data_IF_922397418090
#
_entry.id   IF_922397418090
#
_cell.length_a   1.000
_cell.length_b   1.000
_cell.length_c   1.000
_cell.angle_alpha   90.00
_cell.angle_beta   90.00
_cell.angle_gamma   90.00
#
_symmetry.space_group_name_H-M   'P 1'
#
loop_
_entity.id
_entity.type
_entity.pdbx_description
1 polymer ?
#
# COMPACT_ATOMS: atom_id res chain seq x y z
N UNK A 1 -61.13 56.54 -21.00
CA UNK A 1 -62.65 56.81 -20.20
C UNK A 1 -62.50 56.36 -19.09
N UNK A 2 -62.33 57.24 -17.65
CA UNK A 2 -63.03 56.86 -16.38
C UNK A 2 -64.24 57.05 -16.26
N UNK A 3 -65.03 56.31 -15.34
CA UNK A 3 -64.80 56.68 -13.60
C UNK A 3 -64.93 55.43 -12.73
N UNK A 4 -65.22 55.65 -11.49
CA UNK A 4 -65.12 56.43 -10.46
C UNK A 4 -65.25 55.31 -9.26
N UNK A 5 -64.36 56.21 -7.92
CA UNK A 5 -64.08 55.92 -6.32
C UNK A 5 -65.62 55.68 -5.88
N UNK A 6 -65.62 54.88 -4.73
CA UNK A 6 -66.21 54.74 -3.72
C UNK A 6 -65.51 54.55 -2.39
N UNK A 7 -65.55 55.11 -1.46
CA UNK A 7 -65.03 55.45 -0.14
C UNK A 7 -65.99 54.62 1.12
N UNK A 8 -65.94 54.04 1.93
CA UNK A 8 -66.97 53.60 3.04
C UNK A 8 -66.05 53.91 4.19
N UNK A 9 -66.11 54.53 4.91
CA UNK A 9 -65.89 54.50 6.58
C UNK A 9 -66.45 53.49 7.13
N UNK A 10 -66.51 52.75 8.28
CA UNK A 10 -67.17 52.73 9.05
C UNK A 10 -66.43 51.91 10.51
N UNK A 11 -66.58 53.49 11.51
CA UNK A 11 -66.56 53.22 12.67
C UNK A 11 -65.92 51.95 13.68
N UNK A 12 -65.12 52.37 14.67
CA UNK A 12 -64.56 51.39 15.94
C UNK A 12 -65.84 51.28 16.76
N UNK A 13 -65.69 50.02 17.74
CA UNK A 13 -65.64 50.17 18.73
C UNK A 13 -64.45 49.72 19.96
N UNK A 14 -64.91 50.50 20.94
CA UNK A 14 -63.70 50.53 22.32
C UNK A 14 -64.25 49.27 22.76
N UNK A 15 -63.44 48.15 23.34
CA UNK A 15 -63.58 47.28 24.29
C UNK A 15 -62.59 47.14 25.09
N UNK A 16 -62.66 47.39 26.27
CA UNK A 16 -61.98 47.47 27.78
C UNK A 16 -61.45 45.80 27.77
N UNK A 17 -60.21 45.64 27.60
CA UNK A 17 -59.26 44.22 28.46
C UNK A 17 -59.38 44.06 29.64
N UNK A 18 -59.79 43.04 30.41
CA UNK A 18 -59.09 42.77 31.28
C UNK A 18 -58.01 42.15 31.32
N UNK A 19 -57.01 42.89 32.36
CA UNK A 19 -55.42 41.72 31.93
C UNK A 19 -55.69 40.25 32.86
N UNK A 20 -55.22 39.71 32.49
CA UNK A 20 -54.92 38.50 32.88
C UNK A 20 -53.94 37.94 33.14
N UNK A 21 -53.03 38.52 34.06
CA UNK A 21 -51.50 37.91 34.63
C UNK A 21 -51.43 36.13 34.53
N UNK A 22 -51.35 35.48 33.26
CA UNK A 22 -50.96 33.96 33.26
C UNK A 22 -48.81 34.33 33.16
N UNK A 23 -48.35 33.81 34.49
CA UNK A 23 -47.11 33.52 34.26
C UNK A 23 -46.90 32.50 33.45
N UNK A 24 -46.06 32.59 32.05
CA UNK A 24 -45.59 32.14 31.13
C UNK A 24 -43.96 31.20 31.08
N UNK A 25 -43.96 30.01 32.27
CA UNK A 25 -42.80 29.47 31.80
C UNK A 25 -42.13 29.29 30.55
N UNK A 26 -41.11 30.40 30.41
CA UNK A 26 -40.06 30.52 29.15
C UNK A 26 -39.93 28.57 28.91
N UNK A 27 -40.65 27.99 28.28
CA UNK A 27 -39.65 26.77 27.47
C UNK A 27 -38.37 27.19 26.85
N UNK A 28 -37.70 26.57 27.57
CA UNK A 28 -35.97 27.06 26.74
C UNK A 28 -36.24 25.96 25.80
N UNK A 29 -36.25 26.53 24.30
CA UNK A 29 -36.13 26.29 23.19
C UNK A 29 -34.76 25.45 22.64
N UNK A 30 -35.02 23.98 23.37
CA UNK A 30 -33.35 23.09 23.05
C UNK A 30 -32.95 23.36 21.52
N UNK A 31 -32.30 24.09 21.24
CA UNK A 31 -31.11 24.05 20.40
C UNK A 31 -31.26 22.89 19.45
N UNK A 32 -31.93 22.80 18.25
CA UNK A 32 -32.43 21.63 17.45
C UNK A 32 -31.04 21.34 16.85
N UNK A 33 -30.60 19.87 17.42
CA UNK A 33 -29.39 19.75 17.41
C UNK A 33 -29.33 19.44 15.58
N UNK A 34 -28.53 20.06 15.21
CA UNK A 34 -28.12 20.08 13.50
C UNK A 34 -27.85 18.84 12.94
N UNK A 35 -28.31 17.80 12.19
CA UNK A 35 -28.38 16.38 11.79
C UNK A 35 -26.79 16.84 11.40
N UNK A 36 -26.26 15.08 12.04
CA UNK A 36 -24.14 15.32 11.76
C UNK A 36 -24.10 14.97 10.51
N UNK A 37 -23.49 16.13 9.47
CA UNK A 37 -22.97 15.50 8.66
C UNK A 37 -22.61 13.61 8.16
N UNK A 38 -23.65 13.66 7.11
CA UNK A 38 -23.03 12.15 6.70
C UNK A 38 -21.61 11.99 6.78
N UNK A 39 -21.36 10.51 7.12
CA UNK A 39 -20.20 9.93 7.93
C UNK A 39 -19.57 10.02 6.22
N UNK A 40 -18.41 10.54 6.00
CA UNK A 40 -17.74 10.80 4.88
C UNK A 40 -17.13 9.07 4.71
N UNK A 41 -17.51 8.44 3.22
CA UNK A 41 -16.81 7.54 2.70
C UNK A 41 -15.17 7.30 3.07
N UNK A 42 -14.81 6.52 3.43
CA UNK A 42 -13.33 6.10 3.07
C UNK A 42 -12.94 4.98 3.37
N UNK A 43 -11.98 4.40 2.94
CA UNK A 43 -10.97 2.89 2.67
C UNK A 43 -11.42 2.63 1.52
N UNK A 44 -11.76 0.99 1.17
CA UNK A 44 -12.62 0.75 -0.22
C UNK A 44 -13.42 0.86 -0.88
N UNK A 45 -13.73 1.64 -2.17
CA UNK A 45 -14.96 2.18 -2.43
C UNK A 45 -15.13 1.43 -3.39
N UNK A 46 -16.55 1.10 -4.07
CA UNK A 46 -16.78 -0.20 -5.12
C UNK A 46 -17.50 1.01 -6.26
N UNK A 47 -16.81 1.47 -7.88
CA UNK A 47 -16.65 2.07 -8.87
C UNK A 47 -16.88 1.02 -9.71
N UNK A 48 -17.58 2.25 -11.03
CA UNK A 48 -18.30 1.54 -11.99
C UNK A 48 -17.69 2.73 -13.27
N UNK A 49 -17.39 2.26 -14.16
CA UNK A 49 -17.25 3.35 -15.43
C UNK A 49 -17.80 2.03 -16.46
N UNK A 50 -18.21 3.27 -17.52
CA UNK A 50 -19.23 3.23 -18.92
C UNK A 50 -18.26 3.86 -19.92
N UNK A 51 -17.47 2.65 -20.62
CA UNK A 51 -16.86 2.86 -21.90
C UNK A 51 -16.74 2.22 -23.15
N UNK A 52 -17.32 2.81 -24.53
CA UNK A 52 -17.90 1.85 -25.30
C UNK A 52 -18.72 1.00 -25.62
N UNK A 53 -19.78 1.07 -24.45
CA UNK A 53 -20.38 0.02 -24.50
C UNK A 53 -20.32 -0.58 -22.99
N UNK A 54 -19.40 -0.71 -23.00
CA UNK A 54 -18.49 -1.83 -21.54
C UNK A 54 -18.70 -1.19 -20.23
N UNK A 55 -19.55 -2.14 -19.54
CA UNK A 55 -19.36 -1.84 -18.28
C UNK A 55 -18.49 -2.46 -17.45
N UNK A 56 -17.39 -2.00 -16.32
CA UNK A 56 -16.23 -2.06 -15.96
C UNK A 56 -16.05 -1.54 -14.44
N UNK A 57 -16.43 -2.50 -13.58
CA UNK A 57 -16.19 -2.33 -12.15
C UNK A 57 -14.62 -2.08 -11.92
N UNK A 58 -14.21 -1.44 -10.97
CA UNK A 58 -13.00 -0.85 -9.95
C UNK A 58 -13.16 -0.67 -8.69
N UNK A 59 -12.25 -0.52 -7.96
CA UNK A 59 -11.81 0.12 -6.49
C UNK A 59 -11.16 1.30 -6.64
N UNK A 60 -11.72 2.32 -5.57
CA UNK A 60 -10.55 3.48 -4.99
C UNK A 60 -10.64 3.16 -3.77
N UNK A 61 -9.54 3.60 -3.37
CA UNK A 61 -9.10 3.43 -1.69
C UNK A 61 -8.80 5.09 -1.53
N UNK A 62 -9.97 5.44 -0.43
CA UNK A 62 -9.42 6.91 0.34
C UNK A 62 -8.85 6.64 1.78
N UNK A 63 -7.86 7.35 1.84
CA UNK A 63 -7.35 7.20 3.33
C UNK A 63 -8.64 8.02 4.19
N UNK A 64 -7.91 7.75 5.53
CA UNK A 64 -8.74 7.69 6.34
C UNK A 64 -9.30 9.00 7.00
N UNK A 65 -7.69 9.90 6.31
CA UNK A 65 -7.83 11.55 6.62
C UNK A 65 -8.50 12.51 5.19
N UNK A 66 -8.88 11.43 4.63
CA UNK A 66 -9.49 12.01 3.24
C UNK A 66 -10.59 12.96 3.84
N UNK A 67 -11.02 14.00 3.15
CA UNK A 67 -11.88 15.10 3.37
C UNK A 67 -12.52 15.79 2.54
N UNK A 68 -13.74 15.92 1.77
CA UNK A 68 -13.83 16.30 0.80
C UNK A 68 -14.34 17.88 0.51
N UNK A 69 -14.65 18.62 1.59
CA UNK A 69 -14.47 20.30 2.22
C UNK A 69 -13.03 20.39 2.92
N UNK A 70 -12.19 19.68 2.43
CA UNK A 70 -10.18 19.86 2.71
C UNK A 70 -9.89 20.47 1.14
N UNK A 71 -9.21 21.90 1.80
CA UNK A 71 -8.67 22.17 0.49
C UNK A 71 -7.30 20.93 -0.04
N UNK A 72 -6.69 20.52 1.06
CA UNK A 72 -5.69 19.21 0.72
C UNK A 72 -5.42 18.57 -0.73
N UNK A 73 -4.96 19.00 -1.62
CA UNK A 73 -4.28 17.82 -2.82
C UNK A 73 -4.23 16.97 -2.25
N UNK A 74 -4.28 15.41 -2.57
CA UNK A 74 -3.89 14.55 -2.62
C UNK A 74 -3.25 13.58 -3.71
N UNK A 75 -1.95 12.96 -3.42
CA UNK A 75 -1.56 12.49 -4.52
C UNK A 75 -2.64 10.91 -4.57
N UNK A 76 -2.53 10.94 -6.17
CA UNK A 76 -3.06 9.79 -6.50
C UNK A 76 -2.39 8.52 -7.04
N UNK A 77 -2.41 7.20 -6.85
CA UNK A 77 -1.68 6.05 -7.60
C UNK A 77 -2.97 5.09 -8.71
N UNK A 78 -2.25 4.69 -9.66
CA UNK A 78 -3.32 3.73 -10.56
C UNK A 78 -2.27 2.42 -10.42
N UNK A 79 -3.19 1.93 -9.82
CA UNK A 79 -2.42 -0.28 -9.43
C UNK A 79 -2.60 -0.56 -10.33
N UNK A 80 -2.05 -1.97 -11.32
CA UNK A 80 -2.71 -2.61 -12.33
C UNK A 80 -2.37 -3.67 -11.32
N UNK A 81 -3.49 -4.72 -11.44
CA UNK A 81 -2.87 -5.90 -10.73
C UNK A 81 -2.33 -7.74 -11.77
N UNK A 82 -2.48 -8.50 -11.44
CA UNK A 82 -1.43 -9.93 -11.96
C UNK A 82 -2.70 -10.45 -12.82
N UNK A 83 -2.32 -11.12 -13.39
CA UNK A 83 -2.82 -12.21 -14.09
C UNK A 83 -4.21 -12.90 -13.26
N UNK A 84 -4.23 -13.40 -12.14
CA UNK A 84 -4.81 -14.30 -11.27
C UNK A 84 -6.18 -13.54 -10.99
N UNK A 85 -6.04 -12.40 -10.92
CA UNK A 85 -6.74 -11.04 -10.57
C UNK A 85 -7.97 -10.80 -11.41
N UNK A 86 -8.00 -11.46 -13.12
CA UNK A 86 -8.68 -10.77 -13.88
C UNK A 86 -10.32 -11.61 -13.95
N UNK A 87 -11.17 -10.67 -14.16
CA UNK A 87 -12.40 -10.61 -13.94
C UNK A 87 -13.07 -9.13 -14.18
N UNK A 88 -14.68 -9.35 -13.79
CA UNK A 88 -15.22 -8.48 -13.74
C UNK A 88 -15.98 -8.02 -12.50
N UNK A 89 -16.18 -8.75 -11.17
CA UNK A 89 -16.54 -8.41 -9.88
C UNK A 89 -15.97 -7.43 -9.60
N UNK A 90 -15.33 -6.92 -9.83
CA UNK A 90 -14.24 -5.47 -9.13
C UNK A 90 -14.06 -5.63 -7.86
N UNK A 91 -13.29 -6.77 -7.35
CA UNK A 91 -12.95 -7.39 -6.19
C UNK A 91 -11.38 -8.28 -5.84
N UNK A 92 -11.16 -8.78 -7.07
CA UNK A 92 -9.98 -10.04 -6.98
C UNK A 92 -8.87 -8.70 -6.65
N UNK A 93 -8.89 -7.74 -8.01
CA UNK A 93 -7.95 -6.87 -7.66
C UNK A 93 -7.56 -6.70 -6.68
N UNK A 94 -7.92 -6.89 -5.58
CA UNK A 94 -7.61 -5.82 -4.18
C UNK A 94 -6.98 -6.88 -3.44
N UNK A 95 -7.03 -8.21 -3.66
CA UNK A 95 -6.27 -9.38 -3.10
C UNK A 95 -4.81 -9.62 -3.17
N UNK A 96 -4.44 -8.87 -4.01
CA UNK A 96 -3.00 -9.27 -3.97
C UNK A 96 -2.08 -7.21 -3.69
N UNK A 97 -0.84 -7.58 -3.47
CA UNK A 97 -0.12 -6.45 -3.94
C UNK A 97 -0.06 -5.20 -2.80
N UNK A 98 -0.06 -4.41 -3.71
CA UNK A 98 -0.68 -2.63 -2.85
C UNK A 98 -1.95 -2.72 -2.07
N UNK A 99 -3.00 -3.54 -2.32
CA UNK A 99 -4.25 -2.72 -1.63
C UNK A 99 -3.86 -3.84 -0.50
N UNK A 100 -3.28 -4.82 -0.12
CA UNK A 100 -2.94 -5.52 1.27
C UNK A 100 -2.25 -5.17 1.96
N UNK A 101 -0.69 -4.26 0.92
CA UNK A 101 -0.28 -3.68 2.49
C UNK A 101 -1.23 -2.45 2.81
N UNK A 102 -1.78 -1.95 1.88
CA UNK A 102 -2.42 -0.34 2.55
C UNK A 102 -3.58 -0.96 3.66
N UNK A 103 -4.07 -2.22 3.46
CA UNK A 103 -5.01 -2.67 4.85
C UNK A 103 -4.28 -2.62 5.99
N UNK A 104 -3.36 -3.25 5.62
CA UNK A 104 -2.31 -3.79 6.92
C UNK A 104 -1.31 -2.61 7.67
N UNK A 105 -0.98 -1.47 6.65
CA UNK A 105 -0.50 -0.57 7.04
C UNK A 105 -1.03 1.01 6.55
N UNK A 106 -2.39 1.27 6.92
CA UNK A 106 -2.83 2.65 5.91
C UNK A 106 -2.30 3.70 5.85
N UNK A 107 -1.57 3.70 7.35
CA UNK A 107 -0.72 4.88 7.69
C UNK A 107 0.21 5.22 7.07
N UNK A 108 0.69 4.29 6.06
CA UNK A 108 2.21 4.75 5.15
C UNK A 108 1.55 5.09 3.91
N UNK A 109 0.42 4.82 3.84
CA UNK A 109 -0.07 5.04 1.90
C UNK A 109 -1.33 6.10 2.05
N UNK A 110 -1.07 7.30 2.44
CA UNK A 110 -1.43 8.62 2.70
C UNK A 110 -1.76 9.20 0.79
N UNK A 111 -2.58 8.05 0.01
CA UNK A 111 -3.19 8.32 -1.32
C UNK A 111 -4.10 7.90 -1.63
N UNK A 112 -4.85 8.75 -2.58
CA UNK A 112 -5.74 7.81 -3.39
C UNK A 112 -5.27 6.68 -4.16
N UNK A 113 -6.03 6.07 -3.70
CA UNK A 113 -5.62 4.11 -4.97
C UNK A 113 -6.64 4.02 -5.79
N UNK A 114 -6.80 4.05 -7.23
CA UNK A 114 -7.44 3.34 -8.43
C UNK A 114 -6.95 2.14 -8.65
N UNK A 115 -8.00 1.14 -8.68
CA UNK A 115 -7.66 -0.27 -8.51
C UNK A 115 -8.96 -0.76 -9.39
N UNK A 116 -8.56 -0.72 -11.19
CA UNK A 116 -9.23 -1.17 -11.93
C UNK A 116 -9.22 -2.78 -12.31
N UNK A 117 -9.81 -3.48 -12.70
CA UNK A 117 -9.94 -4.89 -12.97
C UNK A 117 -10.23 -5.09 -14.10
N UNK A 118 -8.67 -5.76 -14.93
CA UNK A 118 -8.51 -6.48 -16.37
C UNK A 118 -9.75 -7.62 -16.66
N UNK A 119 -10.45 -7.63 -17.48
CA UNK A 119 -11.76 -8.72 -18.01
C UNK A 119 -10.38 -10.00 -18.21
N UNK A 120 -11.15 -10.83 -17.94
CA UNK A 120 -10.82 -12.16 -18.79
C UNK A 120 -11.76 -12.54 -20.17
N UNK A 121 -10.61 -12.62 -21.12
CA UNK A 121 -9.44 -13.43 -21.24
C UNK A 121 -8.30 -12.59 -21.61
N UNK A 122 -8.85 -11.03 -21.81
CA UNK A 122 -7.73 -9.78 -21.88
C UNK A 122 -6.67 -10.03 -21.25
N UNK A 123 -5.65 -8.66 -21.64
CA UNK A 123 -4.58 -8.29 -20.89
C UNK A 123 -3.97 -6.66 -20.68
N UNK A 124 -3.61 -6.19 -19.55
CA UNK A 124 -3.31 -5.08 -19.11
C UNK A 124 -2.30 -4.14 -20.65
N UNK A 125 -1.97 -5.33 -21.65
CA UNK A 125 -0.92 -4.87 -22.78
C UNK A 125 -2.37 -4.67 -24.23
N UNK A 126 -3.73 -4.82 -23.88
CA UNK A 126 -4.45 -4.86 -24.94
C UNK A 126 -5.01 -3.20 -24.51
N UNK A 127 -5.11 -2.84 -26.07
CA UNK A 127 -5.56 -1.02 -25.52
C UNK A 127 -6.80 -0.80 -25.05
N UNK A 128 -7.86 -1.95 -25.29
CA UNK A 128 -8.82 -1.33 -24.36
C UNK A 128 -8.85 -1.40 -22.93
N UNK A 129 -8.24 -2.07 -22.37
CA UNK A 129 -7.84 -2.34 -20.68
C UNK A 129 -7.02 -1.27 -20.77
N UNK A 130 -6.05 -0.89 -21.29
CA UNK A 130 -5.33 0.28 -20.77
C UNK A 130 -6.07 1.67 -21.58
N UNK A 131 -6.73 1.70 -21.82
CA UNK A 131 -7.68 3.03 -22.06
C UNK A 131 -8.86 2.87 -21.07
N UNK A 132 -9.48 1.72 -20.70
CA UNK A 132 -10.16 1.37 -19.43
C UNK A 132 -9.53 1.84 -17.84
N UNK A 133 -7.82 1.34 -17.87
CA UNK A 133 -7.60 1.99 -16.93
C UNK A 133 -7.17 3.82 -16.18
N UNK A 134 -7.00 4.15 -17.97
CA UNK A 134 -6.66 5.85 -18.12
C UNK A 134 -8.23 6.11 -17.34
N UNK A 135 -8.98 5.81 -18.14
CA UNK A 135 -10.27 6.16 -17.69
C UNK A 135 -11.03 6.41 -16.43
N UNK A 136 -10.72 5.41 -15.68
CA UNK A 136 -11.07 4.83 -14.44
C UNK A 136 -10.24 5.95 -13.23
N UNK A 137 -8.37 5.98 -13.51
CA UNK A 137 -7.76 7.25 -12.99
C UNK A 137 -8.72 8.64 -13.28
N UNK A 138 -8.73 8.81 -14.69
CA UNK A 138 -9.61 10.51 -14.78
C UNK A 138 -10.91 10.08 -14.33
N UNK A 139 -11.78 9.83 -13.89
CA UNK A 139 -12.81 9.25 -13.53
C UNK A 139 -12.52 9.97 -11.86
N UNK A 140 -11.80 9.03 -11.31
CA UNK A 140 -11.42 9.31 -9.71
C UNK A 140 -10.87 10.90 -9.69
N UNK A 141 -9.63 11.27 -10.63
CA UNK A 141 -9.18 12.76 -10.72
C UNK A 141 -9.97 13.81 -10.58
N UNK A 142 -11.21 13.53 -11.49
CA UNK A 142 -12.63 14.76 -11.42
C UNK A 142 -13.15 14.71 -10.16
N UNK A 143 -13.50 13.28 -9.32
CA UNK A 143 -14.22 13.39 -8.30
C UNK A 143 -13.58 13.46 -7.24
N UNK A 144 -12.29 13.69 -7.01
CA UNK A 144 -11.58 14.00 -5.91
C UNK A 144 -10.63 14.97 -5.65
N UNK A 145 -10.41 15.53 -4.81
CA UNK A 145 -9.55 16.69 -4.52
C UNK A 145 -7.45 15.44 -4.90
N UNK A 146 -7.63 15.68 -6.22
CA UNK A 146 -6.23 15.11 -6.63
C UNK A 146 -4.94 16.34 -6.81
N UNK A 147 -3.83 16.29 -6.77
CA UNK A 147 -2.36 16.69 -6.66
C UNK A 147 -2.13 16.38 -8.22
N UNK A 148 -2.20 17.33 -9.20
CA UNK A 148 -1.75 16.75 -10.59
C UNK A 148 -0.49 16.64 -11.06
N UNK A 149 0.61 16.93 -9.99
CA UNK A 149 1.58 16.87 -10.23
C UNK A 149 1.82 15.55 -9.32
N UNK A 150 1.25 14.95 -8.75
CA UNK A 150 1.83 13.54 -8.10
C UNK A 150 1.05 12.56 -8.14
N UNK A 151 0.64 12.03 -9.56
CA UNK A 151 0.20 10.73 -9.89
C UNK A 151 1.27 10.12 -10.17
N UNK A 152 0.55 8.82 -9.50
CA UNK A 152 1.78 7.44 -9.46
C UNK A 152 0.95 6.65 -10.53
N UNK A 153 2.03 5.51 -11.15
CA UNK A 153 1.79 4.45 -11.32
C UNK A 153 2.33 3.04 -10.94
N UNK A 154 1.72 2.43 -10.56
CA UNK A 154 2.37 1.16 -10.56
C UNK A 154 1.40 -0.23 -10.92
N UNK A 155 2.22 -1.29 -11.21
CA UNK A 155 1.82 -2.76 -11.40
C UNK A 155 2.95 -3.79 -11.38
N UNK A 156 2.26 -4.74 -10.89
CA UNK A 156 2.69 -6.38 -10.51
C UNK A 156 2.69 -7.17 -11.36
N UNK A 157 3.54 -8.28 -12.25
CA UNK A 157 3.41 -9.78 -13.22
C UNK A 157 2.93 -9.00 -14.00
N UNK A 158 1.73 -9.25 -14.63
CA UNK A 158 0.97 -8.94 -15.98
C UNK A 158 0.32 -7.47 -15.58
N UNK A 159 0.59 -6.88 -14.81
CA UNK A 159 0.12 -5.52 -14.53
C UNK A 159 1.50 -4.45 -14.31
N UNK A 160 2.45 -5.19 -14.39
CA UNK A 160 4.11 -4.80 -14.59
C UNK A 160 4.18 -4.28 -16.50
N UNK A 161 3.83 -5.01 -17.64
CA UNK A 161 3.55 -4.55 -18.09
C UNK A 161 2.87 -4.02 -18.76
N UNK A 162 1.50 -4.01 -18.43
CA UNK A 162 0.77 -2.51 -18.31
C UNK A 162 1.38 -1.68 -17.90
N UNK A 163 1.92 -1.60 -17.08
CA UNK A 163 2.32 -0.09 -16.54
C UNK A 163 3.72 0.47 -17.42
N UNK A 164 3.97 -0.61 -18.07
CA UNK A 164 5.48 -0.12 -18.98
C UNK A 164 4.71 0.28 -20.08
N UNK A 165 3.77 -0.34 -20.52
CA UNK A 165 2.32 0.26 -21.61
C UNK A 165 2.12 1.61 -21.43
N UNK A 166 1.41 2.29 -20.34
CA UNK A 166 1.02 3.26 -19.65
C UNK A 166 2.23 4.01 -19.82
N UNK A 167 3.02 4.28 -19.26
CA UNK A 167 4.06 4.53 -18.93
C UNK A 167 4.71 5.53 -20.40
N UNK A 168 5.18 3.98 -21.37
CA UNK A 168 5.04 4.60 -22.87
C UNK A 168 3.96 5.31 -23.46
N UNK A 169 2.98 5.26 -23.21
CA UNK A 169 1.83 5.73 -24.17
C UNK A 169 1.54 7.57 -23.16
N UNK A 170 1.82 7.11 -22.40
CA UNK A 170 1.37 8.65 -21.40
C UNK A 170 2.51 8.98 -20.16
N UNK A 171 3.62 9.79 -21.52
CA UNK A 171 5.07 9.37 -20.36
C UNK A 171 5.15 10.88 -19.83
N UNK A 172 3.85 12.03 -19.88
CA UNK A 172 4.02 13.18 -19.15
C UNK A 172 3.09 13.27 -18.41
N UNK A 173 2.64 11.85 -17.67
CA UNK A 173 1.17 11.85 -17.08
C UNK A 173 2.08 11.40 -15.24
N UNK A 174 3.18 10.82 -15.13
CA UNK A 174 3.20 9.95 -14.24
C UNK A 174 4.58 10.71 -13.34
N UNK A 175 4.63 10.91 -12.17
CA UNK A 175 5.57 11.53 -11.37
C UNK A 175 7.09 10.62 -10.83
N UNK A 176 6.31 8.80 -10.35
CA UNK A 176 7.03 8.15 -10.71
C UNK A 176 6.18 6.56 -11.08
N UNK A 177 6.78 6.25 -11.36
CA UNK A 177 6.89 4.24 -11.44
C UNK A 177 7.46 3.41 -10.90
N UNK A 178 6.78 2.71 -10.60
CA UNK A 178 7.24 1.26 -9.61
C UNK A 178 6.72 0.40 -10.37
N UNK A 179 7.34 -0.87 -10.60
CA UNK A 179 7.46 -2.00 -11.10
C UNK A 179 7.59 -3.40 -10.25
N UNK A 180 6.60 -4.62 -9.94
CA UNK A 180 7.18 -5.51 -9.11
C UNK A 180 7.31 -6.69 -10.06
N UNK A 181 8.36 -7.39 -10.70
CA UNK A 181 7.96 -8.63 -11.26
C UNK A 181 7.72 -8.39 -12.28
N UNK A 182 8.02 -7.28 -13.68
CA UNK A 182 7.11 -6.84 -14.83
C UNK A 182 8.30 -7.23 -15.28
N UNK A 183 8.06 -6.70 -16.56
CA UNK A 183 8.90 -6.52 -17.88
C UNK A 183 8.62 -6.25 -19.05
N UNK A 184 9.24 -5.25 -20.30
CA UNK A 184 8.85 -5.02 -21.26
C UNK A 184 8.54 -5.99 -22.28
N UNK A 185 8.50 -7.01 -22.11
CA UNK A 185 8.35 -8.34 -22.80
C UNK A 185 6.78 -9.10 -22.42
N UNK A 186 5.79 -9.30 -23.12
CA UNK A 186 4.77 -9.81 -22.71
C UNK A 186 5.17 -11.70 -23.21
N UNK A 187 5.77 -12.08 -22.03
CA UNK A 187 6.36 -13.30 -22.42
C UNK A 187 5.57 -14.54 -23.56
N UNK A 188 4.16 -14.57 -23.64
CA UNK A 188 3.69 -15.43 -24.63
C UNK A 188 3.65 -14.80 -26.40
N UNK A 189 4.01 -14.01 -26.72
CA UNK A 189 4.84 -13.37 -27.62
C UNK A 189 6.03 -13.75 -27.89
N UNK A 190 6.48 -15.07 -28.56
CA UNK A 190 7.95 -15.33 -29.08
C UNK A 190 8.28 -14.59 -30.24
N UNK A 191 7.71 -14.04 -30.99
CA UNK A 191 8.20 -13.24 -32.25
C UNK A 191 8.38 -11.73 -31.81
N UNK A 192 8.47 -11.25 -30.83
CA UNK A 192 8.57 -10.10 -30.16
C UNK A 192 9.89 -10.21 -29.48
N UNK A 193 10.63 -11.21 -29.89
CA UNK A 193 11.88 -11.38 -28.96
C UNK A 193 12.79 -10.67 -30.20
N UNK A 194 12.27 -10.70 -30.62
CA UNK A 194 13.37 -10.36 -31.94
C UNK A 194 13.28 -8.49 -32.33
N UNK A 195 12.26 -8.33 -31.70
CA UNK A 195 12.44 -6.77 -31.14
C UNK A 195 12.57 -6.14 -30.09
N UNK A 196 13.44 -7.46 -29.38
CA UNK A 196 13.56 -7.36 -27.81
C UNK A 196 14.97 -6.42 -27.90
N UNK A 197 15.90 -5.84 -28.90
CA UNK A 197 17.04 -5.53 -29.06
C UNK A 197 16.53 -4.03 -28.59
N UNK A 198 15.62 -3.43 -29.53
CA UNK A 198 15.21 -1.84 -28.95
C UNK A 198 14.27 -1.69 -28.54
N UNK A 199 13.11 -2.45 -27.91
CA UNK A 199 11.38 -1.85 -27.35
C UNK A 199 12.27 -1.74 -25.72
N UNK A 200 13.25 -2.03 -24.86
CA UNK A 200 13.46 -1.48 -23.67
C UNK A 200 14.02 0.24 -23.88
N UNK A 201 14.94 0.30 -25.57
CA UNK A 201 15.63 1.98 -25.66
C UNK A 201 14.49 2.63 -25.83
N UNK A 202 12.92 2.05 -26.95
CA UNK A 202 11.88 2.64 -26.97
C UNK A 202 11.29 3.79 -25.59
N UNK A 203 10.96 2.58 -24.78
CA UNK A 203 10.91 2.69 -23.21
C UNK A 203 11.50 3.75 -22.99
N UNK A 204 12.32 3.57 -22.39
CA UNK A 204 13.24 4.39 -21.64
C UNK A 204 13.56 5.44 -22.14
N UNK A 205 13.13 6.08 -23.73
CA UNK A 205 13.42 7.44 -24.32
C UNK A 205 11.90 7.71 -24.12
N UNK A 206 10.91 7.53 -24.16
CA UNK A 206 9.65 7.52 -23.85
C UNK A 206 9.50 8.55 -22.33
N UNK A 207 9.95 7.75 -21.42
CA UNK A 207 9.95 8.25 -19.91
C UNK A 207 10.92 8.64 -19.48
N UNK A 208 11.92 9.75 -20.73
CA UNK A 208 13.00 10.07 -20.09
C UNK A 208 13.74 9.77 -18.74
N UNK A 209 13.67 11.18 -17.99
CA UNK A 209 13.50 11.43 -16.58
C UNK A 209 12.70 11.02 -15.63
N UNK A 210 11.40 10.57 -15.98
CA UNK A 210 10.73 9.73 -14.90
C UNK A 210 11.06 8.77 -13.97
N UNK A 211 11.27 9.27 -12.80
CA UNK A 211 11.81 8.28 -11.76
C UNK A 211 10.89 6.61 -11.85
N UNK A 212 11.90 5.52 -11.84
CA UNK A 212 11.30 4.47 -11.87
C UNK A 212 12.33 3.63 -11.11
N UNK A 213 11.30 2.99 -9.88
CA UNK A 213 11.68 1.57 -9.19
C UNK A 213 11.15 0.38 -9.84
N UNK A 214 12.06 -0.56 -9.65
CA UNK A 214 11.90 -1.88 -10.28
C UNK A 214 12.51 -3.00 -8.96
N UNK A 215 11.39 -3.54 -8.96
CA UNK A 215 11.81 -4.84 -8.47
C UNK A 215 11.16 -6.00 -8.58
N UNK A 216 11.96 -7.13 -8.32
CA UNK A 216 12.49 -8.48 -8.94
C UNK A 216 12.50 -9.54 -7.97
N UNK A 217 12.31 -10.87 -8.26
CA UNK A 217 12.94 -12.21 -7.55
C UNK A 217 14.34 -12.59 -8.01
N UNK A 218 15.09 -13.04 -8.33
CA UNK A 218 16.72 -13.54 -8.82
C UNK A 218 15.87 -14.79 -9.36
N UNK A 219 15.38 -15.70 -8.61
CA UNK A 219 14.49 -16.78 -8.91
C UNK A 219 12.98 -17.08 -9.67
N UNK A 220 12.89 -15.63 -9.99
CA UNK A 220 11.56 -15.49 -10.80
C UNK A 220 11.59 -16.63 -11.99
N UNK A 221 11.06 -17.50 -12.18
CA UNK A 221 10.76 -18.76 -13.91
C UNK A 221 9.21 -18.18 -14.42
N UNK A 222 8.61 -17.50 -14.34
CA UNK A 222 7.57 -16.62 -14.58
C UNK A 222 7.67 -15.64 -15.54
N UNK A 223 8.17 -14.24 -15.12
CA UNK A 223 8.61 -13.17 -15.59
C UNK A 223 10.32 -13.30 -15.50
N UNK A 224 11.32 -13.29 -16.45
CA UNK A 224 12.54 -13.52 -15.88
C UNK A 224 13.49 -11.88 -15.30
N UNK A 225 14.19 -12.01 -14.08
CA UNK A 225 14.75 -10.95 -14.02
C UNK A 225 15.48 -10.13 -15.03
N UNK A 226 16.45 -11.00 -15.89
CA UNK A 226 16.45 -10.73 -17.07
C UNK A 226 15.93 -9.66 -17.82
N UNK A 227 14.14 -9.08 -17.74
CA UNK A 227 13.63 -8.03 -18.49
C UNK A 227 13.44 -6.75 -17.58
N UNK A 228 13.78 -6.79 -15.93
CA UNK A 228 13.97 -5.87 -15.46
C UNK A 228 15.26 -5.26 -15.39
N UNK A 229 16.48 -5.91 -16.00
CA UNK A 229 17.60 -5.96 -16.04
C UNK A 229 17.68 -4.84 -17.28
N UNK A 230 17.16 -4.97 -18.45
CA UNK A 230 17.31 -4.59 -19.83
C UNK A 230 16.60 -3.03 -19.24
N UNK A 231 15.67 -2.80 -18.52
CA UNK A 231 14.79 -2.18 -18.48
C UNK A 231 15.73 -1.07 -18.25
N UNK A 232 16.68 -1.36 -16.56
CA UNK A 232 17.35 -0.90 -15.56
C UNK A 232 18.22 -0.19 -16.75
N UNK A 233 19.26 -1.06 -17.43
CA UNK A 233 20.40 -0.36 -18.40
C UNK A 233 19.88 0.04 -19.29
N UNK A 234 18.59 -0.17 -20.09
CA UNK A 234 18.11 1.03 -21.06
C UNK A 234 17.82 2.42 -20.37
N UNK A 235 17.11 2.55 -19.00
CA UNK A 235 16.75 3.97 -18.79
C UNK A 235 18.21 4.59 -17.78
N UNK A 236 19.24 3.99 -17.52
CA UNK A 236 20.48 4.29 -17.24
C UNK A 236 21.18 4.84 -18.37
N UNK A 237 21.62 3.97 -19.55
CA UNK A 237 21.98 4.99 -20.97
C UNK A 237 21.49 5.77 -21.46
N UNK A 238 19.76 5.70 -20.80
CA UNK A 238 19.00 7.35 -21.30
C UNK A 238 19.58 8.82 -20.18
N UNK A 239 20.23 8.28 -19.26
CA UNK A 239 20.75 9.33 -17.67
C UNK A 239 19.28 9.59 -17.49
N UNK A 240 18.46 8.71 -17.21
CA UNK A 240 16.97 8.35 -16.26
C UNK A 240 17.17 8.18 -15.00
N UNK A 241 16.36 8.54 -13.99
CA UNK A 241 16.45 8.01 -12.94
C UNK A 241 15.65 6.48 -12.40
N UNK A 242 16.48 5.88 -11.96
CA UNK A 242 16.22 4.15 -11.98
C UNK A 242 16.64 3.45 -10.89
N UNK A 243 15.99 2.77 -10.19
CA UNK A 243 16.79 1.96 -9.08
C UNK A 243 16.31 0.47 -9.56
N UNK A 244 16.58 -0.58 -8.62
CA UNK A 244 16.44 -1.98 -9.53
C UNK A 244 16.81 -2.66 -8.06
N UNK A 245 16.10 -3.24 -7.74
CA UNK A 245 15.97 -3.88 -6.35
C UNK A 245 15.60 -5.67 -6.66
N UNK A 246 16.86 -6.39 -6.58
CA UNK A 246 16.87 -7.91 -6.58
C UNK A 246 16.54 -8.36 -5.46
N UNK A 247 15.66 -9.26 -4.94
CA UNK A 247 15.37 -9.91 -3.86
C UNK A 247 16.19 -11.38 -4.35
N UNK A 248 17.14 -11.88 -3.79
CA UNK A 248 17.47 -13.14 -3.65
C UNK A 248 17.01 -14.07 -3.26
N UNK A 249 16.96 -15.44 -4.13
CA UNK A 249 16.20 -16.61 -3.65
C UNK A 249 14.63 -16.42 -3.91
N UNK A 250 14.15 -15.45 -3.94
CA UNK A 250 12.97 -14.68 -4.44
C UNK A 250 12.44 -15.23 -5.86
N UNK A 251 10.90 -15.97 -5.85
CA UNK A 251 10.42 -16.22 -7.24
C UNK A 251 9.41 -15.42 -7.34
N UNK A 252 8.78 -15.53 -8.06
CA UNK A 252 7.86 -14.52 -8.89
C UNK A 252 6.98 -13.89 -8.17
N UNK A 253 6.87 -14.02 -6.98
CA UNK A 253 5.73 -13.00 -5.93
C UNK A 253 6.83 -11.94 -4.85
N UNK A 254 7.75 -11.55 -5.64
CA UNK A 254 8.48 -10.44 -5.32
C UNK A 254 7.31 -9.00 -5.05
N UNK A 255 6.27 -8.85 -5.21
CA UNK A 255 5.44 -7.52 -4.64
C UNK A 255 4.95 -7.46 -3.53
N UNK A 256 4.69 -8.61 -2.66
CA UNK A 256 4.38 -8.61 -1.32
C UNK A 256 5.92 -7.88 -0.90
N UNK A 257 7.20 -8.30 -0.86
CA UNK A 257 8.22 -7.39 -0.20
C UNK A 257 8.48 -5.41 -0.75
N UNK A 258 8.46 -5.77 -1.87
CA UNK A 258 7.84 -4.38 -2.87
C UNK A 258 7.56 -3.78 -2.06
N UNK A 259 6.09 -3.54 -1.97
CA UNK A 259 5.18 -2.97 -1.43
C UNK A 259 5.14 -2.45 0.10
N UNK A 260 5.92 -3.20 0.48
CA UNK A 260 5.99 -3.29 1.92
C UNK A 260 7.46 -2.51 2.31
N UNK A 261 8.23 -2.18 1.21
CA UNK A 261 9.49 -1.66 1.31
C UNK A 261 9.03 -0.50 2.16
N UNK A 262 9.88 0.17 3.21
CA UNK A 262 9.52 0.83 3.92
C UNK A 262 9.78 2.17 3.56
N UNK A 263 10.64 2.18 2.78
CA UNK A 263 11.16 3.73 1.65
C UNK A 263 9.94 4.04 0.55
N UNK A 264 9.41 3.26 -0.12
CA UNK A 264 8.35 2.99 -1.36
C UNK A 264 7.29 3.75 -1.04
N UNK A 265 6.31 4.44 0.36
CA UNK A 265 5.31 5.61 -0.04
C UNK A 265 6.32 7.05 -0.30
N UNK A 266 7.38 6.64 1.06
CA UNK A 266 8.08 8.10 1.03
C UNK A 266 9.11 8.73 -0.03
N UNK A 267 9.33 7.48 -0.78
CA UNK A 267 9.79 7.69 -2.51
C UNK A 267 8.80 8.30 -3.45
N UNK A 268 8.04 7.93 -3.72
CA UNK A 268 7.21 8.11 -4.38
C UNK A 268 5.98 9.82 -3.92
N UNK A 269 6.30 10.25 -2.85
CA UNK A 269 5.75 11.14 -1.99
C UNK A 269 6.99 12.25 -2.56
N UNK A 270 8.04 11.57 -2.78
CA UNK A 270 9.30 12.73 -3.07
C UNK A 270 9.43 13.59 -4.73
N UNK A 271 8.76 12.45 -5.36
CA UNK A 271 8.82 12.60 -6.83
C UNK A 271 7.67 13.69 -6.94
N UNK A 272 7.45 14.94 -8.12
CA UNK A 272 6.69 15.82 -8.92
C UNK A 272 6.79 15.69 -9.99
N UNK A 273 5.67 15.50 -11.01
CA UNK A 273 5.89 15.83 -12.26
C UNK A 273 6.38 16.97 -12.96
N UNK A 274 7.14 17.34 -13.46
CA UNK A 274 7.54 18.70 -14.12
C UNK A 274 8.85 18.79 -13.06
N UNK A 275 9.34 18.22 -11.90
CA UNK A 275 10.19 18.72 -11.27
C UNK A 275 11.48 18.05 -12.31
N UNK A 276 12.70 18.40 -11.54
CA UNK A 276 13.98 18.40 -12.03
C UNK A 276 14.67 17.43 -11.14
N UNK A 277 14.69 15.90 -12.04
CA UNK A 277 15.01 15.12 -11.26
C UNK A 277 16.56 14.34 -11.60
N UNK A 278 17.75 14.88 -10.92
CA UNK A 278 18.97 13.95 -11.30
C UNK A 278 18.92 12.99 -11.46
N UNK A 279 20.16 12.53 -13.10
CA UNK A 279 20.30 11.29 -13.30
C UNK A 279 20.55 10.31 -11.95
N UNK A 280 20.55 9.09 -11.69
CA UNK A 280 20.57 8.32 -11.22
C UNK A 280 20.44 6.99 -11.33
N UNK A 281 21.17 5.85 -11.20
CA UNK A 281 21.12 4.45 -11.42
C UNK A 281 21.84 3.77 -10.49
N UNK A 282 20.72 3.23 -9.65
CA UNK A 282 21.14 2.54 -8.76
C UNK A 282 20.64 0.65 -8.27
N UNK A 283 21.71 -0.50 -8.62
CA UNK A 283 21.19 -1.45 -8.22
C UNK A 283 21.37 -2.22 -7.26
N UNK A 284 20.57 -2.59 -6.44
CA UNK A 284 20.90 -3.36 -5.21
C UNK A 284 20.78 -5.09 -5.51
N UNK A 285 21.24 -5.69 -4.53
CA UNK A 285 20.71 -7.25 -4.44
C UNK A 285 20.41 -7.71 -2.99
N UNK A 286 19.44 -8.26 -2.70
CA UNK A 286 18.84 -8.15 -1.23
C UNK A 286 19.09 -9.47 -0.65
N UNK A 287 19.89 -9.70 -0.04
CA UNK A 287 20.24 -10.99 0.37
C UNK A 287 18.36 -11.47 1.15
N UNK A 288 18.20 -13.13 0.82
CA UNK A 288 17.29 -13.80 1.13
C UNK A 288 16.73 -13.80 2.86
N UNK A 289 18.27 -13.55 3.60
CA UNK A 289 18.06 -13.11 5.06
C UNK A 289 19.54 -12.59 5.22
N UNK A 290 19.35 -11.52 6.45
CA UNK A 290 20.46 -11.02 7.08
C UNK A 290 21.56 -12.03 7.27
N UNK A 291 23.45 -11.62 6.89
CA UNK A 291 24.16 -12.55 7.30
C UNK A 291 23.81 -13.11 8.86
N UNK A 292 23.89 -14.38 9.59
CA UNK A 292 23.81 -14.55 11.04
C UNK A 292 24.97 -13.78 11.73
N UNK A 293 24.66 -13.08 13.11
CA UNK A 293 25.33 -12.41 13.57
C UNK A 293 25.75 -13.29 14.66
N UNK A 294 27.15 -13.68 15.25
CA UNK A 294 27.41 -14.41 15.98
C UNK A 294 27.22 -13.57 17.60
N UNK A 295 26.46 -14.23 17.70
CA UNK A 295 25.76 -14.02 19.40
C UNK A 295 26.51 -14.66 20.48
N UNK A 296 26.66 -13.67 21.69
CA UNK A 296 27.51 -13.94 22.81
C UNK A 296 26.26 -15.20 23.41
N UNK A 297 26.84 -16.48 24.54
CA UNK A 297 25.82 -17.12 24.76
C UNK A 297 24.78 -16.43 26.10
N UNK A 298 26.01 -15.42 26.95
CA UNK A 298 25.30 -14.56 27.65
C UNK A 298 23.82 -14.48 27.30
N UNK A 299 24.22 -13.14 25.95
CA UNK A 299 23.17 -12.69 25.68
C UNK A 299 21.56 -13.66 24.81
N UNK A 300 22.30 -14.62 24.75
CA UNK A 300 21.13 -15.84 24.29
C UNK A 300 20.30 -16.19 25.88
N UNK A 301 21.09 -16.27 26.91
CA UNK A 301 20.92 -16.83 28.20
C UNK A 301 19.78 -15.82 28.43
N UNK A 302 19.88 -14.10 28.35
CA UNK A 302 19.29 -12.98 28.89
C UNK A 302 18.27 -12.64 28.04
N UNK A 303 17.64 -13.29 26.82
CA UNK A 303 16.65 -13.27 26.31
C UNK A 303 15.73 -14.73 26.22
N UNK A 304 16.14 -15.73 26.85
CA UNK A 304 15.76 -16.85 26.92
C UNK A 304 14.50 -16.58 27.92
N UNK A 305 13.03 -16.97 27.57
CA UNK A 305 11.60 -16.62 29.19
C UNK A 305 10.57 -16.97 27.55
N UNK A 306 9.77 -17.11 28.84
CA UNK A 306 8.55 -16.75 28.09
C UNK A 306 7.49 -15.56 27.99
N UNK A 307 6.62 -15.71 26.75
CA UNK A 307 6.40 -14.29 25.94
C UNK A 307 5.06 -14.21 26.01
N UNK A 308 4.26 -13.49 26.74
CA UNK A 308 2.82 -13.24 26.24
C UNK A 308 2.73 -12.32 25.65
N UNK A 309 1.33 -12.41 24.42
CA UNK A 309 0.48 -11.18 24.07
C UNK A 309 -0.66 -10.45 25.14
N UNK A 310 -0.31 -9.40 24.53
CA UNK A 310 -1.84 -8.38 25.09
C UNK A 310 -2.78 -8.69 25.62
N UNK A 311 -3.35 -9.96 25.52
CA UNK A 311 -4.02 -10.64 25.89
C UNK A 311 -4.00 -11.51 27.23
N UNK A 312 -2.45 -11.96 27.29
CA UNK A 312 -1.80 -12.50 28.44
C UNK A 312 -1.70 -13.91 28.07
N UNK A 313 -1.99 -14.37 26.73
CA UNK A 313 -1.91 -15.79 26.24
C UNK A 313 -0.58 -15.82 26.05
N UNK A 314 -0.30 -17.24 26.23
CA UNK A 314 1.42 -17.69 25.54
C UNK A 314 1.75 -17.34 24.05
N UNK A 315 2.44 -16.86 24.14
CA UNK A 315 2.63 -16.13 22.45
C UNK A 315 3.60 -17.26 21.80
N UNK A 316 5.00 -17.19 22.80
CA UNK A 316 6.60 -17.88 22.82
C UNK A 316 7.04 -18.35 23.27
N UNK A 317 8.00 -19.01 23.71
CA UNK A 317 9.05 -19.66 25.05
C UNK A 317 10.73 -19.43 23.85
N UNK A 318 11.03 -18.53 24.01
CA UNK A 318 12.65 -18.58 23.70
C UNK A 318 13.46 -19.49 24.69
N UNK A 319 13.82 -20.13 23.80
CA UNK A 319 15.43 -20.81 24.51
C UNK A 319 16.55 -20.91 24.02
N UNK A 320 17.42 -21.69 24.85
CA UNK A 320 19.11 -21.50 23.68
C UNK A 320 19.56 -23.08 24.17
N UNK A 321 19.62 -23.92 22.82
CA UNK A 321 20.56 -25.27 22.84
C UNK A 321 21.70 -25.13 22.10
N UNK A 322 22.47 -25.30 22.92
CA UNK A 322 24.12 -25.05 22.45
C UNK A 322 24.22 -23.60 22.54
N UNK A 323 24.77 -23.25 21.25
CA UNK A 323 25.32 -21.73 20.69
C UNK A 323 23.70 -21.64 19.69
N UNK A 324 22.60 -22.00 19.84
CA UNK A 324 21.48 -21.50 18.82
C UNK A 324 20.66 -21.35 19.57
N UNK A 325 19.82 -20.54 19.23
CA UNK A 325 18.62 -19.81 20.03
C UNK A 325 16.81 -20.20 19.13
N UNK A 326 15.99 -20.87 19.95
CA UNK A 326 15.27 -21.52 19.78
C UNK A 326 14.30 -20.62 19.83
N UNK A 327 12.56 -20.54 18.97
CA UNK A 327 11.70 -20.50 20.14
C UNK A 327 10.79 -21.78 19.98
N UNK A 328 9.94 -22.14 20.65
CA UNK A 328 8.94 -22.66 20.33
C UNK A 328 7.19 -21.71 20.72
N UNK A 329 6.46 -22.04 20.22
CA UNK A 329 5.36 -22.03 19.71
C UNK A 329 4.24 -22.03 20.79
N UNK A 330 3.10 -21.62 20.86
CA UNK A 330 2.14 -21.82 21.68
C UNK A 330 1.43 -23.67 21.33
N UNK A 331 1.72 -23.88 19.82
CA UNK A 331 1.00 -25.12 19.70
C UNK A 331 2.64 -26.23 19.42
N UNK A 332 3.51 -25.74 20.04
CA UNK A 332 5.02 -26.95 20.55
C UNK A 332 5.71 -26.84 19.59
N UNK A 333 5.31 -26.17 18.26
CA UNK A 333 6.00 -26.51 17.28
C UNK A 333 7.57 -25.23 17.77
N UNK A 334 8.72 -26.21 17.12
CA UNK A 334 10.09 -25.45 17.60
C UNK A 334 11.17 -24.90 15.89
N UNK A 335 11.09 -23.60 16.47
CA UNK A 335 11.61 -23.09 14.94
C UNK A 335 13.28 -22.15 15.36
N UNK A 336 14.23 -22.97 15.03
CA UNK A 336 15.72 -21.84 15.12
C UNK A 336 14.99 -20.30 14.56
N UNK A 337 15.87 -19.05 15.29
CA UNK A 337 15.55 -18.13 15.15
C UNK A 337 17.36 -17.78 15.19
N UNK A 338 18.47 -16.83 14.27
CA UNK A 338 18.97 -16.32 13.21
C UNK A 338 19.35 -15.33 14.09
N UNK A 339 20.13 -14.49 15.16
CA UNK A 339 20.58 -13.48 15.08
C UNK A 339 21.48 -12.71 14.21
N UNK A 340 20.29 -11.68 13.64
CA UNK A 340 21.03 -10.57 13.04
C UNK A 340 21.75 -9.00 13.73
N UNK A 341 21.60 -9.28 14.95
CA UNK A 341 22.68 -8.24 16.02
C UNK A 341 22.18 -8.63 17.32
N UNK A 342 22.80 -7.94 18.39
CA UNK A 342 22.15 -8.28 19.82
C UNK A 342 21.02 -8.22 20.27
N UNK A 343 20.13 -7.79 19.18
CA UNK A 343 18.51 -7.20 19.42
C UNK A 343 17.14 -7.39 18.40
N UNK A 344 18.01 -7.99 17.13
CA UNK A 344 17.45 -8.67 15.96
C UNK A 344 17.42 -9.83 15.98
N UNK A 345 16.22 -10.44 15.63
CA UNK A 345 16.79 -12.00 14.99
C UNK A 345 15.64 -12.27 13.68
N UNK A 346 16.09 -13.09 13.09
CA UNK A 346 15.19 -13.43 12.02
C UNK A 346 15.23 -14.97 11.96
N UNK A 347 13.81 -15.91 11.03
CA UNK A 347 13.79 -17.14 11.33
C UNK A 347 13.94 -17.70 9.45
N UNK A 348 15.02 -18.83 9.63
CA UNK A 348 15.82 -19.06 8.62
C UNK A 348 14.80 -19.50 7.51
N UNK A 349 13.61 -20.40 8.22
CA UNK A 349 12.60 -21.27 7.32
C UNK A 349 11.35 -19.88 6.71
N UNK A 350 11.31 -18.73 7.86
CA UNK A 350 10.19 -17.81 7.53
C UNK A 350 10.31 -16.64 6.61
N UNK A 351 9.16 -16.16 6.12
CA UNK A 351 9.54 -14.86 5.53
C UNK A 351 10.61 -14.22 5.92
N UNK A 352 11.09 -13.84 4.80
CA UNK A 352 12.47 -12.45 4.85
C UNK A 352 12.24 -11.30 5.83
N UNK A 353 11.21 -11.02 5.90
CA UNK A 353 10.69 -10.22 6.94
C UNK A 353 10.32 -10.23 8.36
N UNK A 354 10.13 -11.55 8.38
CA UNK A 354 9.86 -12.63 9.96
C UNK A 354 11.07 -11.80 10.87
N UNK A 355 10.72 -11.02 12.03
CA UNK A 355 11.64 -10.40 13.01
C UNK A 355 11.52 -10.73 14.09
N UNK A 356 12.20 -10.59 15.09
CA UNK A 356 12.20 -10.38 16.48
C UNK A 356 13.03 -9.62 17.36
N UNK A 357 12.31 -8.57 17.41
CA UNK A 357 12.99 -7.46 17.88
C UNK A 357 12.68 -7.43 19.94
N UNK A 358 14.32 -7.57 20.81
CA UNK A 358 13.93 -7.52 21.39
C UNK A 358 13.81 -5.95 22.56
N UNK A 359 13.13 -5.83 23.17
CA UNK A 359 12.38 -4.79 23.80
C UNK A 359 13.28 -4.80 25.21
N UNK A 360 13.85 -3.63 25.43
CA UNK A 360 14.48 -3.34 26.95
C UNK A 360 13.92 -2.77 27.75
N UNK A 361 14.49 -2.00 28.84
CA UNK A 361 14.03 -0.88 29.33
C UNK A 361 15.37 -0.22 29.52
N UNK A 362 15.39 0.95 30.10
CA UNK A 362 16.48 1.62 30.38
C UNK A 362 17.65 1.33 31.38
N UNK A 363 17.46 0.27 32.14
CA UNK A 363 18.61 -0.53 32.64
C UNK A 363 19.50 -1.55 31.88
N UNK A 364 18.35 -1.40 30.44
CA UNK A 364 19.03 -2.70 29.52
C UNK A 364 18.29 -4.44 29.75
N UNK A 365 17.44 -4.52 30.56
CA UNK A 365 17.03 -5.40 30.86
C UNK A 365 15.74 -5.86 29.81
N UNK A 366 15.84 -7.63 29.47
CA UNK A 366 14.72 -7.40 28.56
C UNK A 366 13.49 -7.51 28.69
N UNK A 367 12.08 -6.62 28.37
CA UNK A 367 11.47 -6.26 28.53
C UNK A 367 10.21 -7.06 27.90
N UNK A 368 10.39 -7.37 26.60
CA UNK A 368 9.56 -8.06 25.80
C UNK A 368 10.24 -8.16 24.51
N UNK A 369 9.54 -8.58 23.61
CA UNK A 369 9.84 -8.84 22.04
C UNK A 369 8.77 -8.06 21.18
N UNK A 370 9.34 -7.99 20.09
CA UNK A 370 8.17 -7.12 19.10
C UNK A 370 8.65 -8.34 17.94
N UNK A 371 7.40 -9.20 17.55
CA UNK A 371 7.38 -9.76 16.68
C UNK A 371 6.80 -9.10 15.50
N UNK A 372 7.57 -9.56 13.98
CA UNK A 372 7.20 -8.66 12.94
C UNK A 372 6.94 -9.49 11.75
N UNK A 373 6.05 -9.84 11.09
CA UNK A 373 6.45 -10.04 9.62
C UNK A 373 5.80 -9.79 8.59
N UNK A 374 5.74 -9.77 7.30
CA UNK A 374 5.22 -9.22 6.63
C UNK A 374 3.36 -8.29 6.31
N UNK A 375 3.05 -8.62 7.22
CA UNK A 375 1.37 -8.27 7.76
C UNK A 375 1.10 -7.91 8.88
N UNK A 376 1.47 -8.32 9.62
CA UNK A 376 1.84 -8.18 11.32
C UNK A 376 2.79 -7.66 12.18
N UNK A 377 2.80 -6.90 13.40
CA UNK A 377 3.32 -6.70 14.16
C UNK A 377 2.45 -6.94 15.39
N UNK A 378 3.48 -7.69 16.45
CA UNK A 378 2.55 -8.16 17.68
C UNK A 378 3.90 -8.04 18.76
N UNK A 379 3.25 -7.41 19.83
CA UNK A 379 3.77 -7.27 20.70
C UNK A 379 3.71 -8.09 21.96
N UNK A 380 4.80 -8.56 22.86
CA UNK A 380 4.77 -9.85 23.68
C UNK A 380 5.32 -9.44 24.97
N UNK A 381 5.02 -9.61 25.91
CA UNK A 381 5.56 -9.10 27.36
C UNK A 381 6.02 -10.39 27.46
N UNK A 382 7.56 -10.35 28.85
CA UNK A 382 8.28 -10.87 29.06
C UNK A 382 7.41 -11.42 30.51
N UNK A 383 7.39 -12.45 30.86
CA UNK A 383 6.03 -13.33 32.14
C UNK A 383 7.44 -13.79 32.82
N UNK A 384 8.51 -14.80 32.03
CA UNK A 384 9.40 -15.81 32.94
C UNK A 384 10.36 -15.54 32.44
N UNK A 385 11.39 -15.91 32.72
CA UNK A 385 13.21 -16.24 32.91
C UNK A 385 13.21 -17.68 32.76
N UNK A 386 13.11 -18.76 31.68
CA UNK A 386 13.33 -20.15 31.50
C UNK A 386 14.86 -20.19 31.37
N UNK A 387 14.99 -20.80 33.05
CA UNK A 387 16.46 -21.54 33.05
C UNK A 387 16.47 -22.57 32.39
N UNK A 388 18.06 -22.79 31.75
CA UNK A 388 18.52 -23.60 30.55
C UNK A 388 17.39 -24.96 31.10
N UNK A 389 17.08 -25.48 29.82
CA UNK A 389 16.27 -26.68 29.16
C UNK A 389 17.50 -27.86 29.37
N UNK A 390 18.05 -28.40 30.07
CA UNK A 390 19.06 -29.66 30.00
C UNK A 390 18.07 -30.38 29.34
N UNK A 391 18.64 -30.63 28.09
CA UNK A 391 18.50 -31.49 27.15
C UNK A 391 18.38 -32.82 27.64
N UNK A 392 17.18 -33.61 27.99
CA UNK A 392 17.30 -35.34 28.16
C UNK A 392 17.76 -35.79 26.83
N UNK A 393 19.14 -36.17 27.34
CA UNK A 393 19.49 -37.27 26.65
C UNK A 393 18.64 -38.63 26.39
N UNK A 394 18.37 -39.00 25.23
CA UNK A 394 18.09 -40.58 25.03
C UNK A 394 17.86 -40.52 23.55
#
# INVERSE_FOLDING_TARGET
MRPASRVFAATLPLAIGVLLLLGGRAASAGKARQPKPPAQETGFLNRRIELHGGKYRFQVYLPEEYRRDDRRQWPIILFLHGRGERGEEGMWQTQIGLPLEVRDHPERWPFIIVMPQCRYPAFWTDPAMLEMAIAALDQETREFHTDPQRTYLTGLSMGGYGAWELARNYPHRWAAVMIASGGPFWSYAPERWLEAATLPAEYARALGRTPVWLFHGSEDHVVPERESELMYDALKAQGGHVRLWVYQGLHHDSWARAYNEPELPRWLLGHRLGSAVEPMAERQVIPPHPTPFKLAVTVMDSIAGEYRDVNGRLAATLFRQGTQLFERDPHGEVTEVEPESTSSFFYPLGGVWTRLTVDRDKEGHVTGLTYRDDRHEEKWERTRTVARIHGQSE
#
